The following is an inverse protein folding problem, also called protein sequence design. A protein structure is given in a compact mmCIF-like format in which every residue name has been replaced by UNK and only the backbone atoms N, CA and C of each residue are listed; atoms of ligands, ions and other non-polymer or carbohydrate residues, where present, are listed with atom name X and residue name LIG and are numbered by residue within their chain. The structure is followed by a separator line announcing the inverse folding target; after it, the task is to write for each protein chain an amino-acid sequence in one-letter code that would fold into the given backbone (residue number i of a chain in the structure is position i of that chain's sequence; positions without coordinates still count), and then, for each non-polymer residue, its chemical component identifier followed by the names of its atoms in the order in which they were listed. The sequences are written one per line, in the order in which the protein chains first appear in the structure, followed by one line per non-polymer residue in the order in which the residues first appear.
data_IF_023640344529
#
_entry.id   IF_023640344529
#
_cell.length_a   1.000
_cell.length_b   1.000
_cell.length_c   1.000
_cell.angle_alpha   90.00
_cell.angle_beta   90.00
_cell.angle_gamma   90.00
#
_symmetry.space_group_name_H-M   'P 1'
#
loop_
_entity.id
_entity.type
_entity.pdbx_description
1 polymer ?
#
# COMPACT_ATOMS: atom_id res chain seq x y z
N UNK A 1 6.46 -27.41 0.75
CA UNK A 1 7.58 -27.33 0.83
C UNK A 1 7.49 -25.86 1.04
N UNK A 2 6.64 -25.14 -0.22
CA UNK A 2 6.64 -23.63 0.00
C UNK A 2 6.20 -22.84 1.31
N UNK A 3 5.32 -23.45 1.72
CA UNK A 3 4.95 -22.98 2.76
C UNK A 3 5.17 -22.82 4.27
N UNK A 4 6.25 -23.89 4.24
CA UNK A 4 6.91 -24.13 5.79
C UNK A 4 8.36 -22.80 5.34
N UNK A 5 8.75 -22.66 3.80
CA UNK A 5 9.52 -21.53 3.45
C UNK A 5 8.96 -20.51 3.93
N UNK A 6 7.94 -19.93 3.48
CA UNK A 6 7.52 -18.70 3.48
C UNK A 6 7.59 -18.39 5.08
N UNK A 7 6.54 -19.14 5.96
CA UNK A 7 6.42 -19.19 7.67
C UNK A 7 7.91 -19.19 8.18
N UNK A 8 8.94 -19.55 7.49
CA UNK A 8 10.05 -19.93 8.05
C UNK A 8 10.70 -18.10 7.95
N UNK A 9 10.94 -17.69 7.09
CA UNK A 9 11.17 -16.39 6.29
C UNK A 9 10.55 -15.23 7.28
N UNK A 10 9.07 -15.24 6.96
CA UNK A 10 7.51 -14.34 7.95
C UNK A 10 8.72 -14.49 9.28
N UNK A 11 8.90 -15.65 10.16
CA UNK A 11 9.48 -15.62 11.10
C UNK A 11 10.61 -15.04 11.81
N UNK A 12 11.74 -15.29 10.36
CA UNK A 12 12.51 -14.48 10.40
C UNK A 12 12.94 -13.14 10.30
N UNK A 13 12.33 -12.63 9.11
CA UNK A 13 12.01 -10.61 9.16
C UNK A 13 11.71 -10.53 10.44
N UNK A 14 10.09 -11.05 11.52
CA UNK A 14 10.17 -10.54 12.67
C UNK A 14 11.09 -10.45 13.80
N UNK A 15 11.99 -11.95 13.70
CA UNK A 15 12.81 -11.64 14.36
C UNK A 15 14.28 -10.62 14.12
N UNK A 16 14.68 -10.31 13.14
CA UNK A 16 15.41 -9.57 12.53
C UNK A 16 14.69 -7.92 13.02
N UNK A 17 13.80 -7.71 12.74
CA UNK A 17 13.14 -6.66 13.48
C UNK A 17 13.08 -6.38 14.83
N UNK A 18 12.58 -7.41 15.60
CA UNK A 18 13.00 -7.15 17.25
C UNK A 18 14.62 -7.65 17.82
N UNK A 19 15.36 -7.95 16.79
CA UNK A 19 16.35 -7.37 17.47
C UNK A 19 17.26 -6.39 17.32
N UNK A 20 17.02 -5.75 16.34
CA UNK A 20 16.96 -4.11 15.86
C UNK A 20 16.77 -3.65 16.66
N UNK A 21 15.28 -3.58 17.30
CA UNK A 21 14.63 -2.82 18.51
C UNK A 21 15.34 -2.67 19.60
N UNK A 22 15.76 -4.23 20.06
CA UNK A 22 16.31 -3.67 20.58
C UNK A 22 17.87 -3.60 20.89
N UNK A 23 18.73 -3.58 19.71
CA UNK A 23 19.85 -2.94 19.60
C UNK A 23 20.03 -1.57 19.67
N UNK A 24 18.87 -0.56 18.94
CA UNK A 24 18.33 0.82 19.48
C UNK A 24 18.35 1.29 20.58
N UNK A 25 17.24 0.04 21.34
CA UNK A 25 16.99 0.87 22.88
C UNK A 25 18.58 0.49 24.02
N UNK A 26 19.01 -0.29 23.12
CA UNK A 26 20.34 -0.80 23.98
C UNK A 26 21.22 0.61 24.27
N UNK A 27 21.25 0.82 22.82
CA UNK A 27 22.67 2.10 22.21
C UNK A 27 21.70 3.45 23.01
N UNK A 28 20.71 3.65 23.31
CA UNK A 28 19.79 4.85 22.94
C UNK A 28 20.20 4.82 25.33
N UNK A 29 20.35 4.14 25.83
CA UNK A 29 19.88 3.66 26.84
C UNK A 29 21.48 3.92 27.44
N UNK A 30 22.63 3.72 26.82
CA UNK A 30 23.92 3.30 26.56
C UNK A 30 24.54 4.85 26.56
N UNK A 31 23.86 5.46 25.37
CA UNK A 31 24.16 7.18 25.28
C UNK A 31 23.45 7.81 26.52
N UNK A 32 22.04 7.41 26.92
CA UNK A 32 21.86 8.55 28.34
C UNK A 32 22.63 7.99 29.10
N UNK A 33 22.93 6.70 30.14
CA UNK A 33 23.23 6.48 31.20
C UNK A 33 25.13 7.17 30.59
N UNK A 34 25.68 7.35 30.08
CA UNK A 34 27.32 8.02 29.71
C UNK A 34 26.54 9.52 29.67
N UNK A 35 25.62 9.96 28.90
CA UNK A 35 25.30 11.62 29.28
C UNK A 35 25.07 11.81 31.10
N UNK A 36 24.62 11.18 31.79
CA UNK A 36 24.50 11.05 32.96
C UNK A 36 25.85 11.01 33.88
N UNK A 37 26.35 10.45 33.32
CA UNK A 37 28.17 9.99 34.22
C UNK A 37 27.61 8.75 35.02
N UNK A 38 26.48 7.67 34.54
CA UNK A 38 26.21 6.94 35.24
C UNK A 38 27.56 5.46 34.74
N UNK A 39 28.10 6.27 33.35
CA UNK A 39 28.81 4.52 32.78
C UNK A 39 30.27 5.60 32.80
N UNK A 40 31.19 4.97 32.70
CA UNK A 40 32.82 6.09 32.28
C UNK A 40 32.64 5.47 30.43
N UNK A 41 34.02 6.24 29.80
CA UNK A 41 33.53 6.28 28.74
C UNK A 41 34.50 4.77 28.48
N UNK A 42 35.27 4.31 29.10
CA UNK A 42 36.19 2.95 29.04
C UNK A 42 34.24 1.90 28.44
N UNK A 43 34.19 2.44 29.66
CA UNK A 43 32.47 0.78 29.64
C UNK A 43 31.39 1.50 28.61
N UNK A 44 31.48 2.38 28.34
CA UNK A 44 30.53 3.04 26.89
C UNK A 44 31.01 2.55 25.44
N UNK A 45 32.52 3.02 25.27
CA UNK A 45 32.70 2.14 24.05
C UNK A 45 33.39 0.68 23.91
N UNK A 46 33.28 -0.11 24.61
CA UNK A 46 33.34 -1.62 25.42
C UNK A 46 32.12 -2.32 25.15
N UNK A 47 30.68 -1.51 25.24
CA UNK A 47 29.44 -2.08 25.56
C UNK A 47 28.98 -1.77 24.09
N UNK A 48 28.97 -0.42 23.39
CA UNK A 48 28.60 0.05 22.53
C UNK A 48 29.48 -0.66 21.30
N UNK A 49 30.79 -1.35 21.19
CA UNK A 49 31.61 -2.15 20.56
C UNK A 49 30.67 -3.58 20.12
N UNK A 50 30.70 -3.98 21.54
CA UNK A 50 29.95 -5.18 21.74
C UNK A 50 28.33 -5.77 21.03
N UNK A 51 27.35 -4.44 20.94
CA UNK A 51 26.65 -4.44 20.51
C UNK A 51 26.11 -4.04 19.22
N UNK A 52 27.30 -3.17 18.66
CA UNK A 52 27.44 -3.35 17.12
C UNK A 52 28.31 -4.45 16.52
N UNK A 53 28.80 -5.40 17.15
CA UNK A 53 29.89 -6.32 17.16
C UNK A 53 31.13 -5.67 16.06
N UNK A 54 32.13 -4.74 17.13
CA UNK A 54 32.60 -3.89 16.23
C UNK A 54 32.47 -2.64 15.01
N UNK A 55 30.96 -2.59 14.70
CA UNK A 55 30.57 -1.85 13.26
C UNK A 55 30.37 -0.78 13.67
N UNK A 56 30.52 0.28 13.12
CA UNK A 56 30.15 1.77 13.26
C UNK A 56 28.50 1.49 13.05
N UNK A 57 27.63 2.70 13.46
CA UNK A 57 25.87 2.53 13.37
C UNK A 57 25.76 2.37 12.57
N UNK A 58 26.38 3.41 11.35
CA UNK A 58 25.79 3.27 9.71
C UNK A 58 26.44 1.82 9.23
N UNK A 59 27.11 1.47 9.38
CA UNK A 59 27.72 0.04 9.25
C UNK A 59 26.71 -0.93 9.34
N UNK A 60 26.06 -0.98 10.29
CA UNK A 60 25.53 -2.14 11.03
C UNK A 60 23.93 -1.99 10.69
N UNK A 61 23.39 -0.28 10.85
CA UNK A 61 21.83 -0.08 10.26
C UNK A 61 21.67 -0.04 8.55
N UNK A 62 22.84 -0.47 7.37
CA UNK A 62 22.93 -0.85 6.57
C UNK A 62 23.00 -2.44 6.25
N UNK A 63 23.41 -3.02 6.57
CA UNK A 63 23.88 -4.29 7.11
C UNK A 63 22.46 -4.71 7.46
N UNK A 64 21.60 -4.28 8.56
CA UNK A 64 20.46 -4.62 8.82
C UNK A 64 19.39 -4.70 7.42
N UNK A 65 19.41 -3.23 6.71
CA UNK A 65 18.75 -2.98 5.73
C UNK A 65 19.23 -4.16 4.70
N UNK A 66 20.19 -3.93 3.91
CA UNK A 66 20.63 -5.17 3.38
C UNK A 66 20.07 -6.83 3.41
N UNK A 67 19.91 -6.83 4.28
CA UNK A 67 19.13 -8.47 5.50
C UNK A 67 18.13 -8.59 5.10
N UNK A 68 17.30 -7.62 5.61
CA UNK A 68 15.67 -7.55 5.71
C UNK A 68 15.52 -7.61 4.18
N UNK A 69 15.94 -6.50 3.43
CA UNK A 69 15.55 -6.34 1.86
C UNK A 69 15.83 -7.88 1.55
N UNK A 70 16.86 -8.17 1.15
CA UNK A 70 16.80 -9.91 0.72
C UNK A 70 15.92 -10.77 1.10
N UNK A 71 15.29 -11.32 2.28
CA UNK A 71 14.65 -11.86 2.87
C UNK A 71 13.03 -11.23 2.36
N UNK A 72 12.58 -9.98 2.17
CA UNK A 72 11.39 -9.52 1.56
C UNK A 72 11.59 -9.60 0.16
N UNK A 73 12.54 -9.41 -0.73
CA UNK A 73 12.07 -9.91 -1.98
C UNK A 73 12.35 -11.76 -2.17
N UNK A 74 12.93 -12.34 -1.26
CA UNK A 74 12.73 -13.54 -1.51
C UNK A 74 11.44 -14.16 -0.98
N UNK A 75 10.58 -13.65 -0.16
CA UNK A 75 9.18 -13.72 0.11
C UNK A 75 8.39 -13.22 -1.06
N UNK A 76 8.30 -12.02 -1.67
CA UNK A 76 7.74 -11.88 -2.42
C UNK A 76 7.74 -13.01 -3.69
N UNK A 77 9.01 -13.13 -4.19
CA UNK A 77 9.30 -14.27 -5.46
C UNK A 77 8.43 -15.76 -4.96
N UNK A 78 8.44 -16.12 -3.75
CA UNK A 78 7.82 -17.19 -3.32
C UNK A 78 6.12 -17.04 -3.25
N UNK A 79 5.87 -16.30 -2.81
CA UNK A 79 4.03 -15.65 -3.24
C UNK A 79 4.17 -15.44 -4.69
N UNK A 80 4.72 -15.06 -5.05
CA UNK A 80 4.23 -14.74 -6.54
C UNK A 80 4.40 -16.07 -7.34
N UNK A 81 5.47 -17.25 -6.68
CA UNK A 81 5.47 -18.48 -7.33
C UNK A 81 4.39 -19.64 -6.62
N UNK A 82 3.87 -19.16 -5.37
CA UNK A 82 2.37 -19.67 -5.18
C UNK A 82 1.41 -19.52 -6.03
N UNK A 83 0.88 -17.76 -6.46
CA UNK A 83 0.20 -17.63 -7.38
C UNK A 83 -0.38 -17.89 -8.36
N UNK A 84 1.21 -18.37 -9.05
CA UNK A 84 0.97 -18.89 -10.46
C UNK A 84 0.68 -20.37 -10.32
N UNK A 85 1.52 -21.17 -9.24
CA UNK A 85 1.29 -22.17 -9.45
C UNK A 85 0.07 -22.76 -8.84
N UNK A 86 -1.18 -21.96 -8.20
CA UNK A 86 -2.70 -22.56 -8.00
C UNK A 86 -3.02 -21.82 -8.65
N UNK A 87 -2.98 -20.92 -9.20
CA UNK A 87 -3.66 -20.44 -10.75
C UNK A 87 -4.11 -21.79 -11.94
N UNK A 88 -2.49 -22.29 -11.96
CA UNK A 88 -2.07 -23.70 -13.10
C UNK A 88 -2.98 -24.63 -12.51
N UNK A 89 -2.86 -25.11 -11.09
CA UNK A 89 -3.52 -26.03 -10.64
C UNK A 89 -5.28 -26.38 -10.58
N UNK A 90 -5.65 -24.64 -10.59
CA UNK A 90 -7.17 -24.77 -11.06
C UNK A 90 -7.60 -24.83 -12.37
N UNK A 91 -6.58 -24.04 -13.28
CA UNK A 91 -7.10 -24.50 -14.94
C UNK A 91 -6.96 -25.85 -14.69
N UNK A 92 -5.97 -26.67 -14.01
CA UNK A 92 -5.89 -28.40 -14.27
C UNK A 92 -7.40 -29.00 -13.44
N UNK A 93 -7.96 -28.87 -13.01
CA UNK A 93 -9.07 -29.05 -11.99
C UNK A 93 -10.53 -28.85 -13.30
N UNK A 94 -10.37 -27.65 -13.72
CA UNK A 94 -11.36 -27.03 -14.43
C UNK A 94 -11.59 -28.05 -15.61
N UNK A 95 -10.72 -28.06 -15.92
CA UNK A 95 -10.15 -29.58 -17.45
C UNK A 95 -10.59 -30.87 -17.29
N UNK A 96 -10.40 -31.18 -15.68
CA UNK A 96 -10.90 -32.91 -15.59
C UNK A 96 -12.16 -32.41 -15.06
N UNK A 97 -13.24 -31.51 -14.60
CA UNK A 97 -14.45 -31.68 -14.24
C UNK A 97 -15.37 -31.92 -15.60
N UNK A 98 -14.58 -30.72 -16.24
CA UNK A 98 -15.09 -30.59 -18.37
C UNK A 98 -15.25 -32.39 -18.64
N UNK A 99 -13.97 -32.59 -18.27
CA UNK A 99 -14.04 -34.17 -19.41
C UNK A 99 -15.44 -35.07 -18.66
N UNK A 100 -15.42 -34.96 -17.46
CA UNK A 100 -16.50 -36.07 -16.53
C UNK A 100 -17.51 -35.45 -17.51
N UNK A 101 -17.94 -33.94 -17.38
CA UNK A 101 -19.33 -33.99 -17.39
C UNK A 101 -19.97 -34.13 -18.95
N UNK A 102 -18.20 -34.08 -20.26
CA UNK A 102 -18.33 -34.78 -21.53
C UNK A 102 -18.95 -36.19 -21.61
N UNK A 103 -18.17 -37.46 -20.52
CA UNK A 103 -18.38 -38.46 -20.83
C UNK A 103 -19.88 -39.21 -19.92
N UNK A 104 -20.30 -37.88 -19.05
CA UNK A 104 -21.94 -38.39 -18.96
C UNK A 104 -22.97 -37.29 -19.65
N UNK A 105 -22.67 -36.85 -20.84
CA UNK A 105 -23.25 -36.27 -21.64
C UNK A 105 -23.39 -37.19 -23.33
N UNK A 106 -22.35 -38.17 -23.01
CA UNK A 106 -21.77 -39.26 -24.43
C UNK A 106 -22.87 -40.46 -23.84
N UNK A 107 -22.99 -40.72 -22.32
CA UNK A 107 -24.20 -41.27 -21.75
C UNK A 107 -25.48 -40.98 -21.99
N UNK A 108 -25.97 -39.91 -22.51
CA UNK A 108 -27.24 -39.53 -22.58
C UNK A 108 -27.03 -39.29 -23.96
N UNK A 109 -26.49 -39.42 -25.34
CA UNK A 109 -26.26 -39.74 -26.71
C UNK A 109 -26.81 -40.80 -26.58
N UNK A 110 -27.80 -41.37 -26.26
CA UNK A 110 -28.27 -43.37 -26.02
C UNK A 110 -29.48 -42.89 -26.54
N UNK A 111 -30.34 -41.59 -26.26
CA UNK A 111 -31.94 -42.14 -26.18
C UNK A 111 -32.07 -41.32 -27.94
N UNK A 112 -32.86 -41.72 -28.28
CA UNK A 112 -33.92 -41.46 -29.68
C UNK A 112 -34.53 -39.95 -29.61
N UNK A 113 -33.63 -39.25 -30.88
CA UNK A 113 -34.24 -38.28 -31.92
C UNK A 113 -35.65 -37.57 -31.11
N UNK A 114 -35.38 -36.37 -31.34
CA UNK A 114 -36.12 -35.27 -31.50
C UNK A 114 -35.99 -34.06 -31.95
N UNK A 115 -36.28 -33.32 -33.38
CA UNK A 115 -36.53 -32.05 -33.78
C UNK A 115 -34.91 -31.35 -34.75
N UNK A 116 -34.29 -31.23 -35.81
CA UNK A 116 -33.27 -30.84 -36.44
C UNK A 116 -32.81 -29.77 -35.79
N UNK A 117 -32.28 -28.98 -34.91
CA UNK A 117 -31.59 -27.99 -35.27
C UNK A 117 -30.67 -27.51 -35.73
N UNK A 118 -30.94 -26.69 -36.93
CA UNK A 118 -29.73 -26.62 -38.02
C UNK A 118 -29.20 -25.69 -37.16
N UNK A 119 -28.02 -26.37 -36.14
CA UNK A 119 -26.92 -25.47 -36.05
C UNK A 119 -25.75 -26.26 -36.35
N UNK A 120 -24.78 -25.24 -37.27
CA UNK A 120 -23.52 -25.96 -37.55
C UNK A 120 -22.54 -26.54 -36.48
N UNK A 121 -22.82 -28.03 -36.89
CA UNK A 121 -21.78 -28.53 -36.05
C UNK A 121 -20.66 -28.64 -36.75
N UNK A 122 -19.43 -28.07 -36.51
CA UNK A 122 -18.13 -27.79 -36.89
C UNK A 122 -17.52 -28.96 -36.65
N UNK A 123 -16.83 -30.11 -37.54
CA UNK A 123 -15.75 -31.24 -36.97
C UNK A 123 -14.93 -30.80 -35.93
N UNK A 124 -14.47 -30.68 -34.89
CA UNK A 124 -13.83 -31.56 -34.24
C UNK A 124 -12.02 -30.47 -34.37
N UNK A 125 -12.17 -29.71 -34.88
CA UNK A 125 -11.12 -28.31 -34.81
C UNK A 125 -10.95 -27.74 -33.20
N UNK A 126 -10.66 -27.90 -32.35
CA UNK A 126 -10.48 -26.79 -31.08
C UNK A 126 -10.98 -25.94 -31.55
N UNK A 127 -12.26 -25.72 -30.55
CA UNK A 127 -13.18 -24.38 -29.67
C UNK A 127 -12.04 -23.48 -29.21
N UNK A 128 -11.78 -22.48 -29.60
CA UNK A 128 -10.74 -21.64 -29.18
C UNK A 128 -11.58 -20.64 -28.43
N UNK A 129 -11.99 -21.14 -27.07
CA UNK A 129 -12.82 -20.22 -26.12
C UNK A 129 -11.68 -18.26 -25.66
N UNK A 130 -12.31 -17.91 -26.48
CA UNK A 130 -11.52 -16.63 -26.36
C UNK A 130 -12.36 -15.40 -25.31
N UNK A 131 -11.50 -15.74 -24.35
CA UNK A 131 -11.85 -14.25 -22.95
C UNK A 131 -11.28 -12.90 -23.33
N UNK A 132 -12.54 -12.06 -23.53
CA UNK A 132 -11.83 -10.72 -23.92
C UNK A 132 -11.77 -10.26 -22.77
N UNK A 133 -10.51 -9.39 -21.87
CA UNK A 133 -10.69 -8.24 -21.00
C UNK A 133 -10.80 -7.01 -21.59
N UNK A 134 -11.80 -6.89 -21.41
CA UNK A 134 -12.30 -5.66 -21.57
C UNK A 134 -11.83 -4.12 -20.67
N UNK A 135 -11.26 -4.30 -19.55
CA UNK A 135 -10.93 -3.32 -18.80
C UNK A 135 -10.35 -4.36 -17.38
N UNK A 136 -9.09 -3.78 -17.65
CA UNK A 136 -8.29 -3.88 -16.30
C UNK A 136 -7.18 -2.70 -15.61
N UNK A 137 -7.11 -1.94 -14.33
CA UNK A 137 -6.20 -1.82 -13.67
C UNK A 137 -5.37 -1.95 -12.74
N UNK A 138 -4.66 -1.56 -12.44
CA UNK A 138 -3.86 -1.50 -11.14
C UNK A 138 -3.25 -0.42 -10.75
N UNK A 139 -3.34 -0.55 -9.15
CA UNK A 139 -3.27 0.62 -8.44
C UNK A 139 -2.37 0.54 -7.00
N UNK A 140 -1.07 1.01 -7.01
CA UNK A 140 -0.34 0.90 -6.04
C UNK A 140 -0.07 2.54 -5.04
N UNK A 141 0.18 2.64 -3.98
CA UNK A 141 0.48 3.31 -3.04
C UNK A 141 1.85 4.13 -3.01
N UNK A 142 2.38 4.67 -2.53
CA UNK A 142 3.42 5.16 -2.65
C UNK A 142 4.00 4.74 -0.47
N UNK A 143 4.97 4.63 -0.39
CA UNK A 143 5.63 3.59 1.05
C UNK A 143 4.78 5.18 1.70
N UNK A 144 5.14 6.43 1.74
CA UNK A 144 4.75 7.52 2.40
C UNK A 144 2.90 7.32 2.71
N UNK A 145 2.68 7.19 1.55
CA UNK A 145 0.84 7.37 1.36
C UNK A 145 0.97 6.32 2.01
N UNK A 146 1.33 5.27 1.98
CA UNK A 146 0.66 3.70 2.47
C UNK A 146 1.20 3.89 4.03
N UNK A 147 2.07 4.54 4.50
CA UNK A 147 2.67 4.58 5.95
C UNK A 147 1.40 5.18 6.78
N UNK A 148 1.22 6.21 6.33
CA UNK A 148 -0.02 7.41 6.64
C UNK A 148 0.29 9.19 6.06
N UNK A 149 -0.88 9.66 6.71
CA UNK A 149 -1.16 11.49 6.63
C UNK A 149 -0.51 11.62 7.92
N UNK A 150 0.63 12.05 8.38
CA UNK A 150 0.99 12.07 9.54
C UNK A 150 1.42 13.66 9.63
N UNK A 151 0.78 14.45 10.59
CA UNK A 151 1.64 15.94 10.89
C UNK A 151 2.34 15.73 12.27
N UNK A 152 3.38 16.78 12.03
CA UNK A 152 4.05 17.01 13.46
C UNK A 152 3.16 17.21 14.40
N UNK A 153 4.28 18.21 15.74
CA UNK A 153 3.79 18.69 16.47
C UNK A 153 2.93 20.12 16.02
N UNK A 154 1.70 20.24 15.91
CA UNK A 154 1.29 21.59 15.32
C UNK A 154 0.28 22.51 17.05
N UNK A 155 0.29 23.03 16.88
CA UNK A 155 0.47 24.40 18.09
C UNK A 155 -1.05 24.87 17.58
N UNK A 156 -2.25 24.90 18.78
CA UNK A 156 -3.67 25.52 18.37
C UNK A 156 -3.33 26.89 17.90
N UNK A 157 -4.29 27.39 17.02
CA UNK A 157 -4.47 28.56 16.25
C UNK A 157 -4.00 28.82 15.21
N UNK A 158 -3.19 28.18 14.29
CA UNK A 158 -2.34 27.76 13.47
C UNK A 158 -2.95 27.09 12.36
N UNK A 159 -2.69 27.59 10.89
CA UNK A 159 -3.97 27.39 9.79
C UNK A 159 -3.07 26.27 8.51
N UNK A 160 -3.35 25.97 8.17
CA UNK A 160 -2.55 24.71 6.79
C UNK A 160 -1.25 24.44 6.89
N UNK A 161 -1.15 23.87 8.02
CA UNK A 161 -0.05 23.13 8.46
C UNK A 161 0.16 21.83 7.53
N UNK A 162 1.44 21.59 6.82
CA UNK A 162 1.93 20.65 5.79
C UNK A 162 1.63 19.74 6.63
N UNK A 163 0.97 18.17 5.79
CA UNK A 163 1.62 16.74 6.43
C UNK A 163 2.94 16.87 6.23
N UNK A 164 3.92 16.03 6.45
CA UNK A 164 5.18 16.03 6.64
C UNK A 164 5.44 15.05 5.50
N UNK A 165 4.88 14.44 4.86
CA UNK A 165 5.38 14.50 3.26
C UNK A 165 4.66 14.67 1.94
N UNK A 166 4.20 16.13 2.29
CA UNK A 166 4.19 17.14 1.59
C UNK A 166 5.24 17.28 0.35
N UNK A 167 6.48 17.14 1.16
CA UNK A 167 7.38 17.77 0.38
C UNK A 167 9.15 16.79 0.67
N UNK A 168 8.83 15.68 1.43
CA UNK A 168 9.90 14.99 1.83
C UNK A 168 11.36 15.49 1.72
N UNK A 169 11.16 16.97 2.78
CA UNK A 169 12.43 17.72 3.46
C UNK A 169 13.21 18.23 2.18
N UNK A 170 13.10 18.11 0.66
CA UNK A 170 13.79 17.93 -0.77
C UNK A 170 12.85 19.32 -1.77
N UNK A 171 11.78 19.59 -1.09
CA UNK A 171 11.04 20.83 -1.69
C UNK A 171 10.56 20.72 -3.24
N UNK A 172 11.21 19.10 -3.63
CA UNK A 172 10.94 19.02 -5.22
C UNK A 172 9.70 18.18 -5.69
N UNK A 173 8.44 17.93 -4.70
CA UNK A 173 7.37 17.35 -5.12
C UNK A 173 6.66 16.76 -4.09
N UNK A 174 5.40 16.23 -4.17
CA UNK A 174 5.13 15.67 -3.04
C UNK A 174 5.30 14.13 -3.18
N UNK A 175 5.75 13.45 -2.07
CA UNK A 175 5.87 11.98 -1.95
C UNK A 175 4.92 11.37 -1.72
N UNK A 176 3.92 11.24 -1.78
CA UNK A 176 2.59 10.97 -1.43
C UNK A 176 1.39 10.50 -2.46
N UNK A 177 1.19 9.40 -3.28
CA UNK A 177 1.04 9.50 -4.45
C UNK A 177 0.43 7.84 -4.50
N UNK A 178 -0.66 7.83 -5.57
CA UNK A 178 -1.20 6.64 -6.07
C UNK A 178 -0.65 6.43 -7.61
N UNK A 179 0.28 5.84 -7.61
CA UNK A 179 0.53 4.72 -9.53
C UNK A 179 -0.52 3.86 -9.57
N UNK A 180 -0.49 4.35 -11.47
CA UNK A 180 -1.37 3.66 -12.08
C UNK A 180 -0.66 2.45 -12.61
N UNK A 181 -0.59 1.21 -13.05
CA UNK A 181 0.26 0.16 -13.34
C UNK A 181 0.37 0.56 -14.97
N UNK A 182 1.56 0.69 -16.35
CA UNK A 182 1.81 0.75 -17.41
C UNK A 182 0.84 -0.16 -18.09
N UNK A 183 0.72 -1.53 -17.39
CA UNK A 183 -0.39 -2.54 -17.75
C UNK A 183 -1.80 -2.41 -17.30
N UNK A 184 -2.22 -1.33 -17.81
CA UNK A 184 -3.80 -0.48 -17.24
C UNK A 184 -4.42 -0.69 -18.69
N UNK A 185 -5.40 -0.59 -19.08
CA UNK A 185 -6.16 -0.67 -20.26
C UNK A 185 -7.22 0.46 -20.20
N UNK A 186 -7.17 0.67 -19.01
CA UNK A 186 -8.84 2.00 -19.13
C UNK A 186 -8.50 3.05 -18.06
N UNK A 187 -8.61 4.31 -18.41
CA UNK A 187 -8.41 5.58 -17.44
C UNK A 187 -9.07 4.98 -15.99
N UNK A 188 -8.31 5.23 -14.70
CA UNK A 188 -9.71 5.37 -13.56
C UNK A 188 -9.65 6.65 -13.03
N UNK A 189 -10.73 6.29 -12.35
CA UNK A 189 -10.76 8.15 -11.28
C UNK A 189 -10.38 7.19 -10.17
N UNK A 190 -9.45 8.78 -9.45
CA UNK A 190 -9.18 8.84 -7.88
C UNK A 190 -10.21 9.65 -6.80
N UNK A 191 -10.54 8.66 -5.79
CA UNK A 191 -11.76 8.93 -5.28
C UNK A 191 -11.75 9.36 -3.49
N UNK A 192 -11.51 10.03 -2.84
CA UNK A 192 -11.45 10.28 -1.29
C UNK A 192 -12.31 10.39 -0.13
N UNK A 193 -12.03 10.14 0.92
CA UNK A 193 -13.05 10.18 2.19
C UNK A 193 -12.68 10.19 3.71
N UNK A 194 -13.15 11.12 4.07
CA UNK A 194 -12.43 10.67 5.46
C UNK A 194 -13.54 9.61 6.45
N UNK A 195 -13.16 8.84 7.28
CA UNK A 195 -14.33 7.94 7.83
C UNK A 195 -15.05 8.87 9.25
N UNK A 196 -14.78 9.69 9.56
CA UNK A 196 -14.68 10.77 10.81
C UNK A 196 -14.40 12.09 10.98
N UNK A 197 -14.39 13.02 12.00
CA UNK A 197 -13.63 13.68 12.23
C UNK A 197 -12.42 13.75 12.85
N UNK A 198 -11.11 14.39 13.14
CA UNK A 198 -9.84 13.89 13.34
C UNK A 198 -10.21 14.07 15.25
N UNK A 199 -9.98 12.26 15.80
CA UNK A 199 -10.65 12.50 17.30
C UNK A 199 -9.30 12.37 18.40
N UNK A 200 -8.95 13.43 19.19
CA UNK A 200 -8.15 12.98 20.87
C UNK A 200 -9.66 12.78 21.67
N UNK A 201 -9.71 11.47 22.46
CA UNK A 201 -10.80 10.92 23.44
C UNK A 201 -12.07 11.88 23.31
N UNK A 202 -12.63 12.82 23.63
CA UNK A 202 -13.97 14.01 23.88
C UNK A 202 -13.57 14.96 22.97
N UNK A 203 -12.38 15.09 22.45
CA UNK A 203 -11.82 16.52 21.55
C UNK A 203 -12.06 15.92 20.68
N UNK A 204 -12.38 17.05 19.26
CA UNK A 204 -12.26 16.80 17.84
C UNK A 204 -11.94 17.58 16.79
N UNK A 205 -10.95 17.56 15.67
CA UNK A 205 -11.00 18.86 14.90
C UNK A 205 -11.68 18.34 13.96
N UNK A 206 -12.95 19.32 13.27
CA UNK A 206 -14.03 18.94 12.20
C UNK A 206 -12.88 18.62 11.28
N UNK A 207 -13.56 18.22 9.96
CA UNK A 207 -13.19 18.18 8.64
C UNK A 207 -12.82 18.79 7.82
N UNK A 208 -13.72 20.27 7.91
CA UNK A 208 -13.61 21.52 7.15
C UNK A 208 -12.31 22.09 7.68
N UNK A 209 -11.30 21.63 8.77
CA UNK A 209 -9.87 22.01 8.59
C UNK A 209 -9.03 20.88 8.28
N UNK A 210 -9.32 19.52 7.96
CA UNK A 210 -8.31 18.90 7.05
C UNK A 210 -8.47 18.96 5.68
N UNK A 211 -7.74 19.50 4.80
CA UNK A 211 -7.84 19.93 3.41
C UNK A 211 -6.76 19.28 2.61
N UNK A 212 -7.25 18.33 1.67
CA UNK A 212 -6.09 18.31 0.47
C UNK A 212 -6.57 18.53 -1.05
N UNK A 213 -5.52 18.22 -1.77
CA UNK A 213 -5.64 18.93 -2.84
C UNK A 213 -4.77 17.65 -3.57
N UNK A 214 -4.88 17.50 -5.31
CA UNK A 214 -4.34 16.53 -5.81
C UNK A 214 -4.06 16.30 -7.07
N UNK A 215 -2.81 16.13 -8.08
CA UNK A 215 -2.71 16.52 -9.53
C UNK A 215 -1.74 15.50 -9.79
N UNK A 216 -1.67 14.84 -11.30
CA UNK A 216 -0.91 13.62 -11.91
C UNK A 216 0.75 14.84 -11.87
N UNK A 217 0.88 15.49 -11.55
CA UNK A 217 1.98 16.41 -11.72
C UNK A 217 2.83 16.72 -10.33
N UNK A 218 3.48 16.82 -10.02
CA UNK A 218 4.42 17.39 -8.94
C UNK A 218 5.29 18.28 -8.72
N UNK A 219 5.56 19.37 -8.09
CA UNK A 219 6.76 20.29 -7.68
C UNK A 219 6.80 20.90 -6.36
N UNK A 220 7.59 21.53 -5.92
CA UNK A 220 7.44 23.06 -5.02
C UNK A 220 6.12 23.45 -4.57
N UNK A 221 5.14 23.62 -5.92
CA UNK A 221 3.94 24.63 -5.55
C UNK A 221 2.62 23.46 -6.33
N UNK A 222 2.74 22.13 -6.80
CA UNK A 222 1.69 21.44 -7.61
C UNK A 222 1.42 20.04 -6.31
N UNK A 223 0.57 19.87 -6.10
CA UNK A 223 -0.73 20.39 -5.94
C UNK A 223 -0.16 21.95 -5.27
N UNK A 224 -1.78 22.46 -5.49
CA UNK A 224 -1.62 23.84 -4.52
C UNK A 224 -2.68 23.83 -3.22
N UNK A 225 -2.27 24.50 -2.10
CA UNK A 225 -2.95 24.91 -1.02
C UNK A 225 -4.14 25.60 -2.19
N UNK A 226 -4.35 26.60 -2.73
CA UNK A 226 -5.06 27.86 -3.36
C UNK A 226 -6.42 26.69 -4.00
N UNK A 227 -6.10 25.76 -4.39
CA UNK A 227 -6.96 24.75 -4.89
C UNK A 227 -7.46 23.24 -4.16
N UNK A 228 -6.92 23.60 -2.68
CA UNK A 228 -7.43 22.38 -1.65
C UNK A 228 -8.78 22.42 -1.04
N UNK A 229 -9.53 21.31 -0.80
CA UNK A 229 -10.72 21.12 -0.92
C UNK A 229 -10.73 20.37 0.64
N UNK A 230 -11.63 20.68 1.26
CA UNK A 230 -11.95 20.00 2.71
C UNK A 230 -12.68 18.16 2.51
N UNK A 231 -11.81 17.80 3.39
CA UNK A 231 -12.38 16.53 3.34
C UNK A 231 -13.67 16.24 3.42
N UNK A 232 -14.04 14.98 3.43
CA UNK A 232 -16.14 14.90 3.35
C UNK A 232 -15.81 13.44 4.26
N UNK A 233 -17.35 12.97 4.42
CA UNK A 233 -17.13 11.86 4.72
C UNK A 233 -17.85 10.62 3.81
N UNK A 234 -18.00 11.80 2.33
CA UNK A 234 -18.48 10.90 1.04
C UNK A 234 -17.01 10.95 0.47
N UNK A 235 -16.93 9.73 -0.67
CA UNK A 235 -15.94 10.06 -1.56
C UNK A 235 -16.35 11.22 -2.64
N UNK A 236 -14.94 12.00 -2.58
CA UNK A 236 -15.16 12.80 -3.67
C UNK A 236 -14.03 12.70 -4.44
N UNK A 237 -13.94 12.75 -5.65
CA UNK A 237 -12.87 12.99 -6.89
C UNK A 237 -11.57 13.83 -6.84
N UNK A 238 -10.99 12.82 -6.36
CA UNK A 238 -9.51 13.65 -6.72
C UNK A 238 -9.41 13.97 -8.09
N UNK A 239 -8.96 12.90 -9.52
CA UNK A 239 -8.77 13.33 -10.49
C UNK A 239 -9.51 12.34 -11.20
N UNK A 240 -9.86 12.57 -12.46
CA UNK A 240 -10.77 12.14 -13.48
C UNK A 240 -9.98 11.38 -14.30
N UNK A 241 -10.21 9.99 -15.12
CA UNK A 241 -8.91 9.51 -16.24
C UNK A 241 -7.68 9.22 -16.40
N UNK A 242 -7.14 9.24 -15.14
CA UNK A 242 -5.58 9.41 -14.97
C UNK A 242 -5.15 7.79 -15.49
N UNK A 243 -4.57 7.64 -16.78
CA UNK A 243 -3.67 6.63 -17.41
C UNK A 243 -2.83 5.70 -16.76
N UNK A 244 -2.93 4.82 -17.61
CA UNK A 244 -1.51 3.95 -17.31
C UNK A 244 -0.34 4.48 -17.67
N UNK A 245 0.57 4.34 -16.42
CA UNK A 245 2.23 4.88 -15.90
C UNK A 245 2.25 6.65 -15.58
N UNK A 246 1.12 6.87 -15.39
CA UNK A 246 0.76 8.14 -14.66
C UNK A 246 0.74 8.20 -13.24
N UNK A 247 1.21 8.85 -12.24
CA UNK A 247 0.86 9.34 -11.33
C UNK A 247 -0.01 10.05 -10.74
N UNK A 248 -0.56 10.06 -9.21
CA UNK A 248 -1.15 10.60 -8.87
C UNK A 248 -1.25 11.39 -7.75
N UNK A 249 -0.61 12.80 -7.18
CA UNK A 249 0.06 12.98 -6.24
C UNK A 249 -0.94 13.75 -5.29
N UNK A 250 -0.85 13.57 -4.14
CA UNK A 250 -1.44 14.09 -3.18
C UNK A 250 -1.15 14.79 -2.17
N UNK A 251 -1.54 16.26 -1.75
CA UNK A 251 -1.18 17.21 -0.68
C UNK A 251 -2.10 17.24 0.39
N UNK A 252 -1.66 17.56 1.65
CA UNK A 252 -2.68 17.35 3.18
C UNK A 252 -2.47 18.25 3.51
N UNK A 253 -3.21 19.41 4.12
CA UNK A 253 -2.79 20.06 5.04
C UNK A 253 -3.76 20.12 6.38
N UNK A 254 -3.98 20.68 7.42
CA UNK A 254 -4.33 20.64 8.54
C UNK A 254 -4.27 22.07 9.58
N UNK A 255 -5.36 22.94 9.73
CA UNK A 255 -5.59 23.75 10.70
C UNK A 255 -6.21 23.26 11.95
N UNK A 256 -5.37 24.37 13.09
CA UNK A 256 -5.80 23.81 14.06
C UNK A 256 -6.51 24.56 15.12
N UNK A 257 -7.98 24.67 15.61
CA UNK A 257 -8.53 25.57 15.95
C UNK A 257 -8.08 26.33 16.99
N UNK A 258 -8.23 27.58 17.61
CA UNK A 258 -7.79 27.98 18.39
C UNK A 258 -8.13 27.38 19.68
N UNK A 259 -7.39 27.06 20.86
CA UNK A 259 -8.44 26.35 21.95
C UNK A 259 -8.62 24.80 22.30
N UNK A 260 -7.82 24.02 20.83
CA UNK A 260 -8.10 22.97 20.77
C UNK A 260 -6.84 22.57 21.81
N UNK A 261 -7.39 21.13 22.77
CA UNK A 261 -6.60 20.70 23.43
C UNK A 261 -5.20 20.01 23.12
N UNK A 262 -4.66 19.71 23.78
CA UNK A 262 -3.12 18.86 23.39
C UNK A 262 -3.38 17.52 23.61
N UNK A 263 -3.10 16.69 21.96
CA UNK A 263 -3.66 15.43 22.11
C UNK A 263 -3.15 14.73 20.86
N UNK A 264 -3.33 13.46 20.50
CA UNK A 264 -2.81 13.16 19.44
C UNK A 264 -4.61 13.10 18.72
N UNK A 265 -4.38 13.13 17.12
CA UNK A 265 -6.20 13.24 17.07
C UNK A 265 -5.89 12.65 15.29
N UNK A 266 -6.79 11.19 15.53
CA UNK A 266 -6.81 10.42 14.66
C UNK A 266 -8.24 10.27 13.84
N UNK A 267 -8.36 10.05 12.51
CA UNK A 267 -9.26 9.15 11.83
C UNK A 267 -8.44 8.59 10.40
N UNK A 268 -9.09 7.93 9.89
CA UNK A 268 -9.14 7.22 8.43
C UNK A 268 -9.32 7.65 7.54
N UNK A 269 -8.50 8.17 6.33
CA UNK A 269 -8.51 8.32 5.03
C UNK A 269 -8.62 7.01 3.96
N UNK A 270 -9.94 6.87 3.86
CA UNK A 270 -9.79 5.70 2.02
C UNK A 270 -10.01 6.63 1.02
N UNK A 271 -8.87 5.90 0.12
CA UNK A 271 -8.47 6.06 -1.34
C UNK A 271 -9.32 4.66 -1.84
N UNK A 272 -9.89 5.48 -3.14
CA UNK A 272 -10.66 4.27 -4.12
C UNK A 272 -10.30 4.65 -5.56
N UNK A 273 -10.38 3.65 -6.37
CA UNK A 273 -9.96 3.92 -7.95
C UNK A 273 -11.14 2.91 -8.45
N UNK A 274 -11.60 3.60 -9.16
CA UNK A 274 -12.77 3.55 -9.80
C UNK A 274 -12.71 3.03 -11.37
N UNK A 275 -13.14 2.77 -12.60
CA UNK A 275 -12.55 2.80 -13.72
C UNK A 275 -13.49 4.19 -14.08
N UNK A 276 -13.01 4.85 -15.15
CA UNK A 276 -13.15 6.35 -15.45
C UNK A 276 -14.45 6.34 -16.11
N UNK A 277 -15.67 7.30 -15.20
CA UNK A 277 -16.69 7.51 -15.98
C UNK A 277 -17.81 6.98 -14.70
N UNK A 278 -17.34 6.18 -13.21
CA UNK A 278 -18.44 5.29 -12.61
C UNK A 278 -18.56 6.15 -11.84
N UNK A 279 -19.37 6.59 -10.85
CA UNK A 279 -19.67 7.11 -9.58
C UNK A 279 -18.68 7.07 -8.18
N UNK A 280 -18.23 8.03 -7.74
CA UNK A 280 -17.49 8.25 -6.20
C UNK A 280 -18.07 7.46 -5.20
N UNK A 281 -19.56 7.48 -5.35
CA UNK A 281 -20.37 7.35 -4.41
C UNK A 281 -20.65 5.56 -4.90
#
# INVERSE_FOLDING_TARGET
MTERKIQYLENSLARLQARRTEVVDRLDWLNTAYSENIVDYEHYIMQRSVLLNGKTVDSWDADWIARRTQIEETLHALHYGRATADVTRAAKKAFGIAAVFIMILAALAGMQAQVPITGFAGDSSGFVAEANITAYFAVAASENLADGIEFSTIVAGTNNNNASDNYNNDSSGSSMYLSVSNDSNVPIDFCLAADQKMKSGTDAIELANFVWNSSTSTDASTPTLASATAMTTSFVSADTAVTGGLSEYLRFWLSVPLGQTAGTYNNTVTLRAVQNGQSCS
#
